data_IF_173515096237
#
_entry.id   IF_173515096237
#
_cell.length_a   1.000
_cell.length_b   1.000
_cell.length_c   1.000
_cell.angle_alpha   90.00
_cell.angle_beta   90.00
_cell.angle_gamma   90.00
#
_symmetry.space_group_name_H-M   'P 1'
#
loop_
_entity.id
_entity.type
_entity.pdbx_description
1 polymer ?
#
# COMPACT_ATOMS: atom_id res chain seq x y z
N UNK A 1 52.32 -52.24 -2.40
CA UNK A 1 52.21 -50.78 -3.65
C UNK A 1 51.71 -49.44 -2.43
N UNK A 2 53.45 -49.08 -1.54
CA UNK A 2 53.73 -48.43 -0.67
C UNK A 2 53.12 -46.65 -0.90
N UNK A 3 52.78 -46.25 -0.13
CA UNK A 3 53.01 -45.02 0.46
C UNK A 3 52.06 -43.94 -0.19
N UNK A 4 51.28 -42.85 0.48
CA UNK A 4 50.94 -41.73 0.25
C UNK A 4 51.72 -40.30 0.11
N UNK A 5 51.84 -39.90 -1.06
CA UNK A 5 51.85 -37.99 -0.63
C UNK A 5 50.87 -37.48 -1.36
N UNK A 6 50.17 -36.88 -0.88
CA UNK A 6 49.25 -35.98 -1.93
C UNK A 6 48.05 -34.97 -0.56
N UNK A 7 48.80 -34.96 0.57
CA UNK A 7 47.67 -34.04 1.29
C UNK A 7 47.62 -32.67 1.60
N UNK A 8 48.76 -32.11 0.51
CA UNK A 8 49.30 -30.84 1.22
C UNK A 8 49.62 -29.91 -0.40
N UNK A 9 48.47 -30.10 -1.30
CA UNK A 9 48.79 -29.14 -2.40
C UNK A 9 47.17 -28.42 -2.89
N UNK A 10 46.68 -27.24 -1.85
CA UNK A 10 46.18 -26.27 -2.62
C UNK A 10 44.98 -26.02 -2.28
N UNK A 11 44.03 -26.49 -1.25
CA UNK A 11 43.16 -24.78 -1.01
C UNK A 11 43.09 -23.27 -1.91
N UNK A 12 43.40 -23.71 -2.93
CA UNK A 12 42.91 -23.43 -4.40
C UNK A 12 42.09 -23.59 -5.73
N UNK A 13 40.99 -24.46 -4.94
CA UNK A 13 39.85 -24.71 -6.38
C UNK A 13 38.39 -24.50 -5.55
N UNK A 14 38.76 -23.63 -4.28
CA UNK A 14 37.03 -23.04 -4.50
C UNK A 14 37.32 -21.36 -5.48
N UNK A 15 37.98 -21.97 -6.70
CA UNK A 15 37.63 -20.70 -7.53
C UNK A 15 37.28 -21.87 -9.15
N UNK A 16 35.82 -22.57 -8.74
CA UNK A 16 35.13 -22.90 -9.60
C UNK A 16 34.14 -21.58 -10.39
N UNK A 17 34.33 -20.47 -10.66
CA UNK A 17 33.67 -20.65 -12.44
C UNK A 17 32.84 -19.71 -12.01
N UNK A 18 32.95 -18.13 -12.66
CA UNK A 18 31.79 -17.15 -13.08
C UNK A 18 30.54 -17.65 -13.38
N UNK A 19 29.98 -17.69 -12.70
CA UNK A 19 28.42 -16.85 -13.24
C UNK A 19 27.93 -15.84 -12.42
N UNK A 20 27.92 -14.43 -13.12
CA UNK A 20 27.43 -12.96 -12.47
C UNK A 20 25.73 -13.43 -12.95
N UNK A 21 25.33 -13.45 -11.92
CA UNK A 21 23.92 -13.24 -11.56
C UNK A 21 23.91 -11.62 -10.61
N UNK A 22 24.05 -10.70 -11.50
CA UNK A 22 22.54 -9.96 -11.92
C UNK A 22 21.65 -10.10 -10.94
N UNK A 23 21.67 -9.87 -10.14
CA UNK A 23 20.36 -9.51 -9.66
C UNK A 23 19.57 -8.63 -10.64
N UNK A 24 19.01 -8.98 -11.43
CA UNK A 24 17.89 -8.14 -12.58
C UNK A 24 16.83 -7.96 -11.84
N UNK A 25 16.89 -6.72 -12.23
CA UNK A 25 16.03 -5.87 -11.69
C UNK A 25 14.98 -6.29 -12.46
N UNK A 26 13.59 -6.95 -11.60
CA UNK A 26 12.62 -7.33 -12.14
C UNK A 26 11.40 -7.44 -11.18
N UNK A 27 10.87 -6.07 -10.62
CA UNK A 27 9.89 -5.48 -10.47
C UNK A 27 10.38 -3.86 -9.88
N UNK A 28 10.80 -3.03 -10.90
CA UNK A 28 10.26 -1.83 -10.62
C UNK A 28 9.64 -1.09 -11.75
N UNK A 29 8.94 -1.95 -12.47
CA UNK A 29 7.75 -1.33 -13.40
C UNK A 29 6.68 -0.83 -12.89
N UNK A 30 6.35 -1.26 -11.51
CA UNK A 30 5.25 -0.75 -11.03
C UNK A 30 4.89 0.70 -10.07
N UNK A 31 6.39 0.99 -9.97
CA UNK A 31 6.60 2.67 -9.35
C UNK A 31 6.82 3.38 -10.53
N UNK A 32 7.03 3.12 -11.23
CA UNK A 32 7.18 4.12 -11.98
C UNK A 32 5.33 4.69 -13.08
N UNK A 33 4.76 3.80 -12.95
CA UNK A 33 3.69 4.00 -13.43
C UNK A 33 2.67 5.51 -12.63
N UNK A 34 3.15 5.56 -11.13
CA UNK A 34 2.49 7.16 -10.39
C UNK A 34 3.49 7.62 -10.76
N UNK A 35 5.05 7.46 -10.18
CA UNK A 35 5.99 8.91 -10.28
C UNK A 35 6.31 8.84 -11.44
N UNK A 36 5.81 8.31 -12.79
CA UNK A 36 6.25 9.30 -14.01
C UNK A 36 5.32 10.26 -14.30
N UNK A 37 4.20 10.36 -13.88
CA UNK A 37 3.49 11.99 -13.73
C UNK A 37 4.32 12.71 -12.52
N UNK A 38 4.53 14.01 -12.39
CA UNK A 38 5.19 15.01 -11.19
C UNK A 38 3.55 15.03 -10.26
N UNK A 39 4.60 14.75 -9.02
CA UNK A 39 3.57 14.96 -8.09
C UNK A 39 3.01 16.93 -7.83
N UNK A 40 1.92 17.14 -7.55
CA UNK A 40 1.06 18.34 -7.47
C UNK A 40 0.33 18.17 -5.96
N UNK A 41 1.27 19.10 -5.30
CA UNK A 41 1.69 19.02 -3.68
C UNK A 41 0.22 19.58 -3.38
N UNK A 42 -0.02 20.65 -3.58
CA UNK A 42 -1.40 21.37 -3.50
C UNK A 42 -2.82 21.41 -3.70
N UNK A 43 -2.37 19.91 -4.69
CA UNK A 43 -3.58 19.12 -4.75
C UNK A 43 -4.98 18.73 -3.86
N UNK A 44 -6.02 18.76 -3.83
CA UNK A 44 -6.75 18.05 -2.98
C UNK A 44 -7.14 16.52 -3.36
N UNK A 45 -6.88 15.73 -2.51
CA UNK A 45 -7.96 14.40 -2.20
C UNK A 45 -8.95 14.42 -2.89
N UNK A 46 -9.09 13.08 -3.79
CA UNK A 46 -10.66 12.89 -4.23
C UNK A 46 -11.00 11.87 -3.43
N UNK A 47 -11.94 11.07 -3.68
CA UNK A 47 -12.50 10.00 -2.58
C UNK A 47 -14.08 9.96 -2.84
N UNK A 48 -14.61 9.06 -3.31
CA UNK A 48 -13.17 7.58 -4.00
C UNK A 48 -12.88 8.09 -5.07
N UNK A 49 -12.15 7.33 -5.22
CA UNK A 49 -11.17 7.76 -6.89
C UNK A 49 -10.97 6.13 -7.33
N UNK A 50 -10.97 6.22 -8.76
CA UNK A 50 -10.92 4.69 -9.38
C UNK A 50 -9.23 4.70 -9.93
N UNK A 51 -8.25 3.98 -9.68
CA UNK A 51 -7.19 3.50 -9.78
C UNK A 51 -7.10 2.10 -9.95
N UNK A 52 -6.49 1.79 -11.65
CA UNK A 52 -6.05 0.33 -11.82
C UNK A 52 -7.49 -0.62 -11.92
N UNK A 53 -8.75 -0.42 -12.45
CA UNK A 53 -9.64 -0.73 -12.08
C UNK A 53 -10.71 -1.25 -10.62
N UNK A 54 -10.20 -0.32 -9.85
CA UNK A 54 -9.97 -0.61 -8.37
C UNK A 54 -10.89 0.87 -8.07
N UNK A 55 -11.20 0.77 -6.86
CA UNK A 55 -11.81 1.82 -5.93
C UNK A 55 -11.29 2.28 -4.63
N UNK A 56 -10.77 2.97 -4.51
CA UNK A 56 -10.48 3.33 -3.31
C UNK A 56 -10.89 4.56 -2.36
N UNK A 57 -11.11 4.34 -1.36
CA UNK A 57 -11.92 5.28 -0.34
C UNK A 57 -11.03 6.45 0.61
N UNK A 58 -9.56 5.57 0.94
CA UNK A 58 -8.59 6.63 1.45
C UNK A 58 -7.18 6.72 0.47
N UNK A 59 -6.30 7.10 1.43
CA UNK A 59 -4.77 7.22 0.45
C UNK A 59 -4.56 5.54 0.51
N UNK A 60 -3.98 4.91 -0.48
CA UNK A 60 -3.43 3.99 -0.30
C UNK A 60 -1.63 3.92 -0.45
N UNK A 61 -1.15 2.89 -0.27
CA UNK A 61 -0.31 2.00 -0.71
C UNK A 61 0.22 1.11 -1.52
N UNK A 62 0.60 1.28 -3.10
CA UNK A 62 0.89 0.12 -4.11
C UNK A 62 2.41 0.71 -4.07
N UNK A 63 3.08 -0.21 -3.24
CA UNK A 63 4.86 -0.89 -3.50
C UNK A 63 5.22 0.97 -4.09
N UNK A 64 4.91 1.92 -3.12
CA UNK A 64 5.38 2.86 -3.12
C UNK A 64 5.78 3.60 -1.88
N UNK A 65 6.84 4.15 -1.62
CA UNK A 65 7.32 4.38 -0.42
C UNK A 65 6.31 5.56 0.18
N UNK A 66 5.78 5.99 0.19
CA UNK A 66 4.66 6.51 1.09
C UNK A 66 2.78 6.42 0.47
N UNK A 67 2.22 6.48 1.05
CA UNK A 67 0.37 6.66 1.03
C UNK A 67 0.46 7.69 -0.61
N UNK A 68 -0.65 7.53 -0.75
CA UNK A 68 -0.75 8.51 -2.37
C UNK A 68 -2.36 8.42 -2.69
N UNK A 69 -2.48 9.52 -3.34
CA UNK A 69 -4.32 9.72 -3.26
C UNK A 69 -4.73 10.66 -4.82
N UNK A 70 -5.46 10.19 -5.91
CA UNK A 70 -5.85 10.39 -6.90
C UNK A 70 -6.72 11.95 -6.53
N UNK A 71 -6.08 12.76 -7.47
CA UNK A 71 -6.98 14.51 -7.07
C UNK A 71 -7.94 14.63 -8.32
N UNK A 72 -8.61 13.35 -8.89
CA UNK A 72 -9.43 13.56 -9.76
C UNK A 72 -10.27 11.94 -9.41
N UNK A 73 -11.35 11.73 -9.54
CA UNK A 73 -12.37 10.62 -9.53
C UNK A 73 -11.68 9.47 -10.07
N UNK A 74 -10.93 9.61 -11.51
CA UNK A 74 -10.90 8.62 -12.08
C UNK A 74 -9.11 9.25 -12.94
N UNK A 75 -8.10 8.01 -12.03
CA UNK A 75 -6.81 8.38 -12.09
C UNK A 75 -6.34 8.63 -13.51
N UNK A 76 -5.67 10.01 -13.85
CA UNK A 76 -5.18 10.26 -15.10
C UNK A 76 -3.59 10.95 -14.83
N UNK A 77 -3.19 11.02 -14.49
CA UNK A 77 -1.84 11.28 -13.41
C UNK A 77 -2.08 12.72 -12.62
N UNK A 78 -3.29 12.52 -12.30
CA UNK A 78 -3.00 13.88 -10.81
C UNK A 78 -3.06 13.07 -9.74
N UNK A 79 -1.93 13.36 -8.59
CA UNK A 79 -1.98 13.20 -7.88
C UNK A 79 -1.19 13.53 -6.42
N UNK A 80 -0.87 13.14 -5.56
CA UNK A 80 -0.31 13.71 -4.33
C UNK A 80 0.16 12.94 -3.26
N UNK A 81 1.61 12.63 -2.20
CA UNK A 81 1.57 11.79 -1.41
C UNK A 81 0.85 12.73 -0.59
N UNK A 82 0.23 11.74 0.33
CA UNK A 82 -0.50 12.09 1.44
C UNK A 82 -0.31 12.37 3.01
N UNK A 83 -0.13 13.78 3.53
CA UNK A 83 -0.22 14.36 4.70
C UNK A 83 -1.47 13.95 5.81
N UNK A 84 -1.56 14.26 6.94
CA UNK A 84 -2.27 13.42 7.85
C UNK A 84 -3.80 14.50 7.69
N UNK A 85 -3.65 15.62 6.94
CA UNK A 85 -5.33 16.07 6.39
C UNK A 85 -6.02 15.39 5.47
N UNK A 86 -4.91 14.63 4.73
CA UNK A 86 -5.11 14.49 3.09
C UNK A 86 -6.16 12.79 3.14
N UNK A 87 -5.89 12.22 4.84
CA UNK A 87 -7.01 10.68 4.86
C UNK A 87 -8.19 11.02 5.08
N UNK A 88 -8.73 10.13 4.51
CA UNK A 88 -10.25 10.30 4.61
C UNK A 88 -10.80 10.31 5.79
N UNK A 89 -11.95 11.17 5.94
CA UNK A 89 -12.79 11.43 7.19
C UNK A 89 -14.03 10.34 7.47
N UNK A 90 -14.20 10.05 8.08
CA UNK A 90 -15.42 9.29 8.81
C UNK A 90 -16.70 10.07 8.27
N UNK A 91 -17.52 9.35 7.64
CA UNK A 91 -18.72 10.14 7.00
C UNK A 91 -20.15 9.83 8.29
N UNK A 92 -20.17 10.83 8.63
CA UNK A 92 -21.50 10.72 9.84
C UNK A 92 -22.53 11.67 9.45
N UNK A 93 -23.78 10.76 9.59
CA UNK A 93 -23.78 9.52 10.38
C UNK A 93 -23.84 8.27 9.41
N UNK A 94 -23.61 7.41 9.84
CA UNK A 94 -23.76 6.24 8.68
C UNK A 94 -24.26 5.20 9.73
N UNK A 95 -24.81 3.90 8.59
CA UNK A 95 -25.44 2.71 8.99
C UNK A 95 -24.52 1.30 9.51
N UNK A 96 -25.15 0.95 10.25
CA UNK A 96 -23.98 -0.38 10.65
C UNK A 96 -25.40 -1.25 11.56
N UNK A 97 -25.51 -2.42 10.94
CA UNK A 97 -26.55 -3.35 11.43
C UNK A 97 -28.08 -2.83 11.82
N UNK A 98 -28.30 -2.03 12.89
CA UNK A 98 -29.83 -1.57 12.83
C UNK A 98 -29.17 -0.25 13.58
N UNK A 99 -28.35 0.14 13.61
CA UNK A 99 -28.32 1.18 14.03
C UNK A 99 -27.58 2.58 13.27
N UNK A 100 -27.76 3.60 13.73
CA UNK A 100 -27.23 4.73 13.41
C UNK A 100 -26.05 5.73 13.92
N UNK A 101 -24.84 5.69 13.59
CA UNK A 101 -23.75 6.06 14.37
C UNK A 101 -23.70 7.97 14.26
N UNK A 102 -23.14 8.61 15.01
CA UNK A 102 -23.25 9.99 14.54
C UNK A 102 -21.41 10.29 15.33
N UNK A 103 -20.45 9.16 15.77
CA UNK A 103 -19.54 9.39 16.04
C UNK A 103 -18.95 8.02 15.72
N UNK A 104 -17.77 7.42 16.22
CA UNK A 104 -16.78 6.31 16.04
C UNK A 104 -17.30 5.63 17.23
N UNK A 105 -17.29 4.25 17.02
CA UNK A 105 -17.99 3.04 17.41
C UNK A 105 -17.04 2.10 17.74
N UNK A 106 -16.97 1.11 18.90
CA UNK A 106 -16.52 0.01 19.21
C UNK A 106 -17.36 -0.93 18.83
N UNK A 107 -18.58 -0.74 18.71
CA UNK A 107 -19.41 -1.81 18.22
C UNK A 107 -19.04 -2.79 17.11
N UNK A 108 -19.22 -3.76 17.35
CA UNK A 108 -18.56 -5.10 16.50
C UNK A 108 -17.03 -5.27 16.49
N UNK A 109 -16.53 -4.74 16.55
CA UNK A 109 -14.73 -4.80 17.11
C UNK A 109 -14.53 -6.07 18.62
N UNK A 110 -13.38 -6.54 18.24
CA UNK A 110 -13.40 -7.93 19.09
C UNK A 110 -12.70 -7.04 20.41
N UNK A 111 -11.59 -6.21 19.66
CA UNK A 111 -10.81 -5.14 20.83
C UNK A 111 -10.71 -3.79 21.42
N UNK A 112 -12.42 -3.83 21.50
CA UNK A 112 -13.03 -2.31 21.42
C UNK A 112 -12.22 -1.53 20.50
N UNK A 113 -11.53 -1.34 19.61
CA UNK A 113 -11.62 -0.59 18.88
C UNK A 113 -12.50 0.53 18.21
N UNK A 114 -12.52 1.64 18.23
CA UNK A 114 -13.12 3.00 17.69
C UNK A 114 -12.59 3.28 16.27
N UNK A 115 -14.14 2.75 15.15
CA UNK A 115 -14.20 2.68 14.15
C UNK A 115 -15.18 3.56 13.28
N UNK A 116 -15.23 3.98 12.26
CA UNK A 116 -16.08 4.92 11.53
C UNK A 116 -16.62 4.19 9.76
N UNK A 117 -17.27 4.24 9.61
CA UNK A 117 -17.67 4.01 8.40
C UNK A 117 -17.02 4.96 7.20
N UNK A 118 -16.62 5.14 5.67
CA UNK A 118 -16.19 5.96 5.23
C UNK A 118 -17.08 6.15 3.82
N UNK A 119 -18.46 5.80 4.30
CA UNK A 119 -19.96 5.66 3.70
C UNK A 119 -20.94 6.19 4.39
N UNK A 120 -22.33 6.03 3.69
CA UNK A 120 -22.95 6.37 4.56
C UNK A 120 -23.93 5.06 4.93
N UNK A 121 -23.57 4.18 4.17
CA UNK A 121 -24.26 2.57 4.30
C UNK A 121 -23.20 1.39 4.26
N UNK A 122 -22.74 1.55 5.19
CA UNK A 122 -21.69 0.47 5.90
C UNK A 122 -22.45 -0.81 5.51
N UNK A 123 -23.53 -1.27 6.24
CA UNK A 123 -23.99 -2.62 6.16
C UNK A 123 -23.69 -2.96 4.56
N UNK A 124 -23.80 -1.86 3.41
CA UNK A 124 -24.08 -2.51 2.10
C UNK A 124 -22.47 -2.50 1.04
N UNK A 125 -21.69 -1.29 1.51
CA UNK A 125 -20.67 -1.16 1.27
C UNK A 125 -19.22 -1.85 1.78
N UNK A 126 -19.46 -1.83 3.51
CA UNK A 126 -18.09 -2.52 4.35
C UNK A 126 -16.62 -1.67 4.12
N UNK A 127 -16.88 -0.74 4.03
CA UNK A 127 -16.02 0.46 3.72
C UNK A 127 -15.72 1.29 5.16
N UNK A 128 -14.52 1.30 5.85
CA UNK A 128 -14.47 1.55 7.51
C UNK A 128 -12.83 1.82 7.24
N UNK A 129 -12.75 2.72 8.65
CA UNK A 129 -11.02 2.80 9.26
C UNK A 129 -11.30 3.22 10.42
N UNK A 130 -10.55 2.35 11.10
CA UNK A 130 -10.43 2.79 12.57
C UNK A 130 -9.98 4.49 12.93
N UNK A 131 -10.49 5.03 14.13
CA UNK A 131 -10.51 6.25 14.80
C UNK A 131 -9.21 6.68 15.12
N UNK A 132 -8.47 7.72 15.19
CA UNK A 132 -7.53 7.77 16.29
C UNK A 132 -7.49 8.62 17.16
#
# INVERSE_FOLDING_TARGET
>A
MTLHVGLLLVWVCQLHRMAGTGFDDEDSSYVETITHFPEIKDGKCVFPFYYRNAKFYDCVMFKAKHKWCSLNETYQGYWKYCSEEDFAKCVFPFWYRRMIYWECTEDGDAFGKYWCSLTQNYNKDKIWKYCE
#
